data_IF_313421027939
#
_entry.id   IF_313421027939
#
_cell.length_a   1.000
_cell.length_b   1.000
_cell.length_c   1.000
_cell.angle_alpha   90.00
_cell.angle_beta   90.00
_cell.angle_gamma   90.00
#
_symmetry.space_group_name_H-M   'P 1'
#
loop_
_entity.id
_entity.type
_entity.pdbx_description
1 polymer ?
#
# COMPACT_ATOMS: atom_id res chain seq x y z
N UNK A 1 40.24 26.13 11.15
CA UNK A 1 40.07 26.95 10.54
C UNK A 1 39.56 25.58 9.49
N UNK A 2 38.30 25.37 9.03
CA UNK A 2 37.57 25.37 9.15
C UNK A 2 36.79 25.33 7.89
N UNK A 3 35.64 24.70 7.23
CA UNK A 3 34.60 24.40 6.18
C UNK A 3 35.14 24.11 4.74
N UNK A 4 34.07 23.27 4.25
CA UNK A 4 33.61 23.86 2.56
C UNK A 4 33.34 22.14 2.46
N UNK A 5 32.71 21.31 2.21
CA UNK A 5 31.34 20.59 1.37
C UNK A 5 30.81 21.09 0.19
N UNK A 6 30.96 19.56 -0.41
CA UNK A 6 29.40 19.47 -0.96
C UNK A 6 29.78 19.78 -3.01
N UNK A 7 29.03 19.14 -3.43
CA UNK A 7 28.27 19.29 -4.49
C UNK A 7 28.21 17.95 -5.30
N UNK A 8 27.36 17.08 -4.88
CA UNK A 8 26.26 16.44 -6.38
C UNK A 8 26.49 16.26 -7.31
N UNK A 9 26.84 14.76 -7.98
CA UNK A 9 26.39 14.25 -9.50
C UNK A 9 25.05 13.68 -9.10
N UNK A 10 23.94 14.79 -9.92
CA UNK A 10 22.65 14.58 -10.08
C UNK A 10 22.57 15.14 -11.67
N UNK A 11 22.71 13.92 -12.66
CA UNK A 11 22.31 14.75 -13.92
C UNK A 11 22.05 12.76 -14.91
N UNK A 12 20.95 12.42 -14.48
CA UNK A 12 20.16 11.83 -15.44
C UNK A 12 20.62 11.75 -16.69
N UNK A 13 21.12 11.54 -17.41
CA UNK A 13 21.13 11.72 -19.00
C UNK A 13 19.80 11.33 -19.69
N UNK A 14 19.05 12.00 -20.16
CA UNK A 14 17.35 12.07 -20.63
C UNK A 14 18.21 11.87 -22.01
N UNK A 15 18.04 10.28 -22.67
CA UNK A 15 17.93 10.25 -24.17
C UNK A 15 17.48 11.06 -25.26
N UNK A 16 17.98 11.71 -25.92
CA UNK A 16 16.94 12.79 -26.37
C UNK A 16 16.27 12.36 -28.04
N UNK A 17 15.64 11.51 -28.10
CA UNK A 17 15.24 10.71 -29.14
C UNK A 17 14.10 12.40 -29.95
N UNK A 18 14.67 12.71 -31.22
CA UNK A 18 14.32 14.27 -31.77
C UNK A 18 13.31 14.00 -32.46
N UNK A 19 11.85 14.46 -31.96
CA UNK A 19 10.50 14.65 -32.52
C UNK A 19 9.94 13.93 -31.32
N UNK A 20 10.23 13.45 -30.30
CA UNK A 20 9.18 12.61 -29.11
C UNK A 20 9.13 14.09 -28.11
N UNK A 21 8.20 14.91 -28.23
CA UNK A 21 7.41 15.41 -26.68
C UNK A 21 7.16 14.74 -26.09
N UNK A 22 7.84 13.96 -24.98
CA UNK A 22 7.26 13.49 -23.76
C UNK A 22 6.86 14.56 -23.09
N UNK A 23 4.98 14.57 -22.97
CA UNK A 23 4.87 15.46 -21.58
C UNK A 23 4.77 15.33 -20.66
N UNK A 24 5.40 16.50 -19.64
CA UNK A 24 5.38 16.43 -18.62
C UNK A 24 4.67 15.39 -17.86
N UNK A 25 3.40 15.58 -18.52
CA UNK A 25 2.45 14.81 -17.56
C UNK A 25 2.10 13.37 -17.62
N UNK A 26 2.70 12.87 -18.58
CA UNK A 26 3.01 11.24 -19.13
C UNK A 26 4.30 11.34 -17.86
N UNK A 27 4.83 11.87 -17.18
CA UNK A 27 6.05 11.33 -16.06
C UNK A 27 5.69 12.07 -14.96
N UNK A 28 4.02 11.94 -15.01
CA UNK A 28 3.49 11.65 -13.64
C UNK A 28 2.79 10.07 -13.46
N UNK A 29 3.55 9.29 -13.13
CA UNK A 29 3.59 7.85 -13.17
C UNK A 29 2.61 7.82 -11.96
N UNK A 30 1.78 6.85 -12.49
CA UNK A 30 0.08 6.23 -11.89
C UNK A 30 0.76 6.03 -9.96
N UNK A 31 0.24 7.31 -8.98
CA UNK A 31 0.10 7.19 -7.86
C UNK A 31 -1.11 6.25 -7.42
N UNK A 32 -0.91 5.06 -6.96
CA UNK A 32 -1.78 4.55 -6.47
C UNK A 32 -1.16 3.25 -5.61
N UNK A 33 -1.67 2.21 -5.51
CA UNK A 33 -1.48 0.61 -5.03
C UNK A 33 -1.27 -0.13 -6.33
N UNK A 34 -0.09 -0.86 -6.62
CA UNK A 34 -0.71 -2.04 -7.90
C UNK A 34 -0.27 -3.28 -6.75
N UNK A 35 -0.81 -4.37 -8.25
CA UNK A 35 -0.87 -5.71 -7.28
C UNK A 35 0.60 -5.87 -6.85
N UNK A 36 0.47 -6.67 -5.87
CA UNK A 36 2.06 -7.68 -5.11
C UNK A 36 2.58 -6.19 -4.87
N UNK A 37 1.96 -4.96 -4.77
CA UNK A 37 2.84 -3.91 -3.44
C UNK A 37 3.05 -4.61 -2.50
N UNK A 38 2.17 -5.03 -1.81
CA UNK A 38 2.13 -5.69 -0.32
C UNK A 38 3.11 -6.46 0.00
N UNK A 39 3.82 -7.30 -1.12
CA UNK A 39 4.76 -7.82 -0.68
C UNK A 39 6.01 -7.76 0.14
N UNK A 40 6.34 -6.19 -0.45
CA UNK A 40 7.17 -5.60 0.40
C UNK A 40 7.42 -5.35 1.85
N UNK A 41 6.01 -5.38 2.47
CA UNK A 41 6.17 -5.12 3.55
C UNK A 41 5.68 -6.69 4.24
N UNK A 42 5.98 -7.51 3.60
CA UNK A 42 6.41 -8.80 4.56
C UNK A 42 7.49 -9.94 4.23
N UNK A 43 8.12 -9.11 2.91
CA UNK A 43 9.81 -10.01 2.39
C UNK A 43 10.67 -9.09 2.35
N UNK A 44 12.01 -9.24 2.08
CA UNK A 44 12.92 -8.60 2.07
C UNK A 44 13.20 -8.73 0.34
N UNK A 45 12.86 -7.92 -0.35
CA UNK A 45 13.55 -7.80 -1.65
C UNK A 45 14.79 -7.36 -1.81
N UNK A 46 15.66 -7.81 -1.45
CA UNK A 46 16.93 -7.34 -2.69
C UNK A 46 17.05 -7.72 -3.63
N UNK A 47 17.19 -6.34 -4.74
CA UNK A 47 17.75 -6.38 -5.86
C UNK A 47 16.46 -6.05 -6.91
N UNK A 48 15.17 -5.52 -6.28
CA UNK A 48 14.20 -5.33 -7.72
C UNK A 48 14.32 -3.81 -7.64
N UNK A 49 14.52 -3.06 -8.75
CA UNK A 49 14.35 -1.92 -9.11
C UNK A 49 12.91 -1.50 -8.39
N UNK A 50 12.50 -0.05 -7.74
CA UNK A 50 11.22 0.25 -7.47
C UNK A 50 10.29 -0.60 -6.29
N UNK A 51 11.49 -1.24 -5.47
CA UNK A 51 10.88 -1.78 -4.02
C UNK A 51 11.80 -0.64 -3.20
N UNK A 52 11.13 -0.17 -2.04
CA UNK A 52 11.64 0.91 -1.18
C UNK A 52 12.60 -0.14 -0.31
N UNK A 53 13.95 0.27 -0.73
CA UNK A 53 15.22 -0.02 -0.21
C UNK A 53 14.54 0.91 1.58
N UNK A 54 14.17 -0.13 2.34
CA UNK A 54 13.85 0.49 3.63
C UNK A 54 13.81 1.63 4.39
N UNK A 55 13.77 3.06 3.57
CA UNK A 55 14.65 4.13 3.94
C UNK A 55 13.04 5.01 4.57
N UNK A 56 12.01 5.29 3.88
CA UNK A 56 11.28 5.74 4.94
C UNK A 56 10.64 5.46 6.16
N UNK A 57 10.63 6.15 7.21
CA UNK A 57 9.83 5.75 8.52
C UNK A 57 8.43 5.83 8.43
N UNK A 58 7.92 6.01 7.50
CA UNK A 58 6.55 5.53 6.89
C UNK A 58 6.52 4.08 6.68
N UNK A 59 7.38 3.52 5.79
CA UNK A 59 7.11 2.28 5.16
C UNK A 59 7.60 1.28 6.31
N UNK A 60 8.71 1.99 7.07
CA UNK A 60 9.14 0.85 8.39
C UNK A 60 7.65 0.13 9.07
N UNK A 61 7.18 1.20 9.50
CA UNK A 61 5.65 1.39 10.41
C UNK A 61 4.57 0.61 9.78
N UNK A 62 4.50 0.44 8.51
CA UNK A 62 3.56 -0.03 7.72
C UNK A 62 4.10 -1.88 7.49
N UNK A 63 5.59 -2.39 7.21
CA UNK A 63 5.98 -3.25 7.66
C UNK A 63 5.76 -3.83 9.27
N UNK A 64 5.77 -3.20 10.20
CA UNK A 64 5.60 -3.71 11.16
C UNK A 64 4.33 -4.01 11.36
N UNK A 65 3.52 -3.01 10.97
CA UNK A 65 1.80 -3.66 10.83
C UNK A 65 1.68 -4.39 10.59
N UNK A 66 1.93 -4.80 8.83
CA UNK A 66 1.18 -5.91 8.24
C UNK A 66 2.04 -7.34 8.71
N UNK A 67 3.12 -7.01 9.24
CA UNK A 67 3.76 -8.32 9.99
C UNK A 67 3.12 -8.65 11.61
N UNK A 68 2.61 -7.80 12.38
CA UNK A 68 2.13 -7.79 13.57
C UNK A 68 0.52 -8.06 13.00
N UNK A 69 -0.40 -7.93 12.48
CA UNK A 69 -1.86 -8.45 12.22
C UNK A 69 -1.69 -9.91 11.59
N UNK A 70 -0.64 -9.78 10.51
CA UNK A 70 0.11 -11.41 9.77
C UNK A 70 0.17 -12.59 10.97
N UNK A 71 0.92 -12.18 11.78
CA UNK A 71 1.57 -13.51 12.51
C UNK A 71 1.16 -13.50 13.40
N UNK A 72 0.31 -12.22 14.37
CA UNK A 72 -0.78 -12.28 14.88
C UNK A 72 -1.82 -13.36 14.54
N UNK A 73 -2.86 -13.04 13.56
CA UNK A 73 -3.79 -13.81 12.87
C UNK A 73 -2.63 -15.19 12.87
N UNK A 74 -2.11 -15.86 12.44
CA UNK A 74 -1.58 -17.07 11.83
C UNK A 74 -1.08 -17.72 13.45
N UNK A 75 -0.99 -17.21 14.36
CA UNK A 75 -0.86 -17.68 15.78
C UNK A 75 -2.03 -17.83 16.36
N UNK A 76 -2.84 -17.02 16.51
CA UNK A 76 -3.96 -17.29 17.40
C UNK A 76 -5.78 -16.92 16.65
N UNK A 77 -5.65 -17.06 15.34
CA UNK A 77 -6.68 -17.18 14.54
C UNK A 77 -6.99 -15.79 14.54
N UNK A 78 -6.78 -14.33 15.55
CA UNK A 78 -7.08 -13.45 15.28
C UNK A 78 -6.21 -12.21 14.61
N UNK A 79 -6.38 -11.30 13.66
CA UNK A 79 -5.25 -10.34 13.41
C UNK A 79 -4.95 -9.52 14.70
N UNK A 80 -6.52 -9.14 15.83
CA UNK A 80 -5.88 -8.59 16.95
C UNK A 80 -5.53 -8.95 18.05
N UNK A 81 -4.38 -7.89 18.39
CA UNK A 81 -4.05 -8.19 19.80
C UNK A 81 -4.00 -7.33 20.92
N UNK A 82 -4.47 -7.86 21.99
CA UNK A 82 -4.51 -6.72 23.17
C UNK A 82 -3.57 -5.71 23.64
N UNK A 83 -2.11 -6.10 23.25
CA UNK A 83 -0.94 -5.86 23.63
C UNK A 83 -0.37 -4.54 22.76
N UNK A 84 -1.02 -4.85 21.69
CA UNK A 84 -0.87 -3.72 20.58
C UNK A 84 -0.97 -2.52 21.19
N UNK A 85 0.01 -1.56 20.54
CA UNK A 85 -0.27 -0.23 21.19
C UNK A 85 -1.69 0.62 20.33
N UNK A 86 -2.14 1.48 21.18
CA UNK A 86 -3.14 2.12 21.35
C UNK A 86 -3.87 3.02 19.31
N UNK A 87 -2.89 3.01 18.74
CA UNK A 87 -2.89 3.67 17.44
C UNK A 87 -3.06 2.01 16.63
N UNK A 88 -3.15 1.23 16.82
CA UNK A 88 -3.40 0.19 15.99
C UNK A 88 -5.12 -0.11 16.15
N UNK A 89 -5.42 -0.25 15.16
CA UNK A 89 -6.98 -0.05 14.45
C UNK A 89 -7.08 -1.60 14.95
N UNK A 90 -8.62 -2.24 15.98
CA UNK A 90 -9.25 -3.19 16.01
C UNK A 90 -9.72 -3.82 14.55
N UNK A 91 -9.55 -5.01 13.87
CA UNK A 91 -9.69 -5.37 12.65
C UNK A 91 -11.02 -6.15 12.95
N UNK A 92 -12.55 -5.50 12.52
CA UNK A 92 -13.60 -6.22 12.74
C UNK A 92 -13.56 -7.66 11.73
N UNK A 93 -14.24 -8.68 12.42
CA UNK A 93 -14.47 -9.78 11.50
C UNK A 93 -15.80 -9.34 10.59
N UNK A 94 -15.33 -9.95 9.64
CA UNK A 94 -16.46 -9.71 8.23
C UNK A 94 -17.51 -10.57 8.40
N UNK A 95 -18.63 -10.04 8.06
CA UNK A 95 -19.74 -10.42 7.76
C UNK A 95 -20.55 -10.70 6.79
N UNK A 96 -20.21 -11.32 5.92
CA UNK A 96 -21.43 -11.79 4.68
C UNK A 96 -22.90 -11.29 4.39
N UNK A 97 -23.74 -11.01 5.10
CA UNK A 97 -24.67 -10.66 5.27
C UNK A 97 -25.04 -9.09 5.90
N UNK A 98 -23.82 -8.42 6.32
CA UNK A 98 -24.08 -6.80 7.14
C UNK A 98 -24.04 -6.30 5.59
N UNK A 99 -24.76 -5.36 5.53
CA UNK A 99 -24.99 -4.06 4.36
C UNK A 99 -23.67 -2.66 4.96
N UNK A 100 -22.90 -2.96 5.71
CA UNK A 100 -21.60 -2.09 6.06
C UNK A 100 -20.56 -4.00 6.45
N UNK A 101 -19.76 -3.52 5.43
CA UNK A 101 -18.51 -4.69 5.21
C UNK A 101 -17.18 -3.02 5.23
N UNK A 102 -16.06 -3.31 6.48
CA UNK A 102 -15.57 -2.36 6.35
C UNK A 102 -14.10 -2.86 5.43
N UNK A 103 -13.87 -2.21 5.14
CA UNK A 103 -12.78 -2.11 4.25
C UNK A 103 -11.52 -1.68 5.41
N UNK A 104 -10.24 -2.60 5.81
CA UNK A 104 -9.00 -1.92 6.11
C UNK A 104 -8.31 -1.60 5.22
N UNK A 105 -7.74 0.13 5.33
CA UNK A 105 -7.31 0.78 4.60
C UNK A 105 -6.08 1.51 5.23
N UNK A 106 -4.76 0.71 5.26
CA UNK A 106 -3.17 1.02 5.40
C UNK A 106 -3.12 2.38 4.61
N UNK A 107 -3.33 3.24 5.38
CA UNK A 107 -2.21 4.83 5.04
C UNK A 107 -2.24 6.06 5.91
N UNK A 108 -1.01 6.33 6.22
CA UNK A 108 0.22 5.21 7.04
C UNK A 108 -0.55 4.89 8.07
N UNK A 109 -1.29 5.36 9.29
CA UNK A 109 -2.51 5.09 10.08
C UNK A 109 -3.84 4.31 9.20
N UNK A 110 -3.92 2.62 10.23
CA UNK A 110 -4.75 2.26 9.53
C UNK A 110 -6.41 2.67 9.90
N UNK A 111 -7.45 2.52 9.30
CA UNK A 111 -8.38 2.92 9.40
C UNK A 111 -9.67 2.27 8.25
N UNK A 112 -10.68 2.01 9.14
CA UNK A 112 -12.06 1.37 8.42
C UNK A 112 -12.83 2.12 7.12
N UNK A 113 -13.12 1.43 6.48
CA UNK A 113 -13.57 2.64 5.50
C UNK A 113 -14.69 1.52 4.69
N UNK A 114 -16.08 1.99 5.20
CA UNK A 114 -17.50 1.33 4.75
C UNK A 114 -17.38 1.61 3.15
N UNK A 115 -17.52 0.17 2.38
CA UNK A 115 -17.82 0.04 0.82
C UNK A 115 -16.50 -1.30 0.40
N UNK A 116 -17.09 -2.11 -0.02
CA UNK A 116 -16.90 -3.13 -1.56
C UNK A 116 -18.12 -3.45 -1.99
N UNK A 117 -19.33 -4.55 -0.95
CA UNK A 117 -19.88 -4.81 -0.96
C UNK A 117 -21.15 -3.79 -1.94
N UNK A 118 -21.56 -2.89 -1.45
CA UNK A 118 -22.19 -1.95 -2.09
C UNK A 118 -21.73 -0.79 -3.01
N UNK A 119 -20.50 -1.12 -3.45
CA UNK A 119 -19.80 -0.35 -4.38
C UNK A 119 -20.68 -0.47 -5.59
N UNK A 120 -21.43 0.73 -6.75
CA UNK A 120 -21.68 0.46 -7.61
C UNK A 120 -21.03 -0.45 -9.19
N UNK A 121 -19.79 -0.99 -8.85
CA UNK A 121 -19.24 -1.91 -9.54
C UNK A 121 -19.45 -3.07 -9.02
N UNK A 122 -19.06 -3.41 -7.27
CA UNK A 122 -19.55 -4.47 -6.87
C UNK A 122 -20.73 -5.25 -7.64
N UNK A 123 -21.98 -4.44 -7.75
CA UNK A 123 -23.18 -4.71 -8.09
C UNK A 123 -23.50 -4.89 -9.06
N UNK A 124 -22.97 -4.14 -10.19
CA UNK A 124 -22.91 -4.47 -11.55
C UNK A 124 -22.56 -5.89 -12.06
N UNK A 125 -21.58 -6.28 -11.52
CA UNK A 125 -21.20 -7.61 -11.34
C UNK A 125 -21.33 -8.83 -10.90
N UNK A 126 -22.19 -8.59 -9.95
CA UNK A 126 -22.80 -9.47 -9.47
C UNK A 126 -24.69 -9.89 -9.79
N UNK A 127 -25.28 -8.56 -10.29
CA UNK A 127 -26.30 -8.78 -11.73
C UNK A 127 -25.83 -8.97 -12.32
N UNK A 128 -24.48 -8.86 -13.36
CA UNK A 128 -23.92 -9.32 -14.67
C UNK A 128 -24.30 -11.30 -14.70
N UNK A 129 -24.31 -11.63 -13.55
CA UNK A 129 -24.26 -12.89 -13.62
C UNK A 129 -25.54 -13.94 -13.11
N UNK A 130 -26.27 -12.84 -13.28
CA UNK A 130 -27.94 -13.51 -12.96
C UNK A 130 -28.70 -13.08 -14.30
N UNK A 131 -28.05 -12.88 -15.72
CA UNK A 131 -29.06 -12.49 -16.67
C UNK A 131 -28.64 -14.16 -17.36
N UNK A 132 -27.48 -15.03 -17.21
CA UNK A 132 -27.57 -15.93 -17.85
C UNK A 132 -28.09 -17.41 -16.54
#
# INVERSE_FOLDING_TARGET
>A
MDHGTDKSWTKTETLHVPGIKVDKKDMERHWGTGHGDELQFFFKWEGVKGVSDDNNEADMEMKEIFLDYFTNFATFGSPNNPSFPKHRLNWPTFKWNSTASNIFVFNPNPRLVPELLTSKSHEFWKNLRKIH
#
